data_IF_051247964209
#
_entry.id   IF_051247964209
#
_cell.length_a   1.000
_cell.length_b   1.000
_cell.length_c   1.000
_cell.angle_alpha   90.00
_cell.angle_beta   90.00
_cell.angle_gamma   90.00
#
_symmetry.space_group_name_H-M   'P 1'
#
loop_
_entity.id
_entity.type
_entity.pdbx_description
1 polymer ?
#
# COMPACT_ATOMS: atom_id res chain seq x y z
N UNK A 1 -13.57 -1.51 9.51
CA UNK A 1 -13.97 -1.69 10.61
C UNK A 1 -14.65 -2.96 11.12
N UNK A 2 -14.79 -4.00 11.98
CA UNK A 2 -15.35 -5.20 12.16
C UNK A 2 -17.00 -4.26 13.14
N UNK A 3 -17.70 -4.93 13.16
CA UNK A 3 -18.88 -4.57 14.06
C UNK A 3 -18.53 -5.05 15.75
N UNK A 4 -17.92 -5.85 15.73
CA UNK A 4 -17.58 -6.30 17.15
C UNK A 4 -16.28 -6.87 17.11
N UNK A 5 -15.47 -6.26 18.52
CA UNK A 5 -14.06 -6.35 18.46
C UNK A 5 -13.52 -7.65 19.48
N UNK A 6 -13.65 -8.70 19.70
CA UNK A 6 -12.86 -9.71 20.09
C UNK A 6 -11.59 -10.28 20.20
N UNK A 7 -10.72 -9.10 19.72
CA UNK A 7 -9.10 -9.90 19.45
C UNK A 7 -8.70 -9.81 20.64
N UNK A 8 -8.63 -9.55 21.93
CA UNK A 8 -7.66 -9.63 22.87
C UNK A 8 -8.77 -9.98 24.25
N UNK A 9 -8.04 -10.83 25.42
CA UNK A 9 -8.94 -11.10 26.42
C UNK A 9 -9.79 -9.85 27.35
N UNK A 10 -9.29 -8.70 26.74
CA UNK A 10 -9.57 -7.51 27.91
C UNK A 10 -10.51 -6.44 26.98
N UNK A 11 -11.43 -5.84 27.58
CA UNK A 11 -12.01 -4.68 26.83
C UNK A 11 -11.00 -3.39 26.55
N UNK A 12 -10.12 -3.04 27.53
CA UNK A 12 -9.25 -1.97 26.95
C UNK A 12 -8.27 -2.41 26.17
N UNK A 13 -7.60 -3.40 25.85
CA UNK A 13 -7.25 -4.02 24.86
C UNK A 13 -7.61 -3.92 23.57
N UNK A 14 -9.09 -4.67 23.36
CA UNK A 14 -9.50 -4.47 22.19
C UNK A 14 -9.95 -2.98 22.27
N UNK A 15 -10.47 -2.09 22.64
CA UNK A 15 -10.54 -0.65 22.45
C UNK A 15 -9.53 -0.02 21.84
N UNK A 16 -7.99 -0.19 22.72
CA UNK A 16 -6.85 0.28 22.28
C UNK A 16 -6.25 -0.45 20.85
N UNK A 17 -6.85 -1.61 20.47
CA UNK A 17 -6.26 -1.87 19.27
C UNK A 17 -7.81 -1.36 18.28
N UNK A 18 -9.19 -1.08 18.55
CA UNK A 18 -9.53 -0.24 17.59
C UNK A 18 -9.16 0.92 17.21
N UNK A 19 -9.02 1.93 18.65
CA UNK A 19 -7.97 3.13 18.58
C UNK A 19 -6.94 3.41 17.34
N UNK A 20 -6.20 2.15 17.77
CA UNK A 20 -5.02 2.23 16.57
C UNK A 20 -5.48 1.87 14.83
N UNK A 21 -6.38 1.16 14.71
CA UNK A 21 -6.74 0.78 13.19
C UNK A 21 -7.79 2.19 13.06
N UNK A 22 -8.55 2.69 13.64
CA UNK A 22 -9.05 4.14 13.43
C UNK A 22 -8.78 5.13 13.31
N UNK A 23 -7.16 5.10 13.73
CA UNK A 23 -6.63 6.55 13.84
C UNK A 23 -5.92 6.12 12.38
N UNK A 24 -5.44 5.09 11.81
CA UNK A 24 -4.73 4.60 10.95
C UNK A 24 -5.09 4.62 9.57
N UNK A 25 -6.83 4.22 9.66
CA UNK A 25 -7.36 4.99 8.48
C UNK A 25 -8.24 5.96 8.32
N UNK A 26 -8.02 6.63 9.48
CA UNK A 26 -8.12 8.28 9.73
C UNK A 26 -6.94 9.17 8.65
N UNK A 27 -5.64 8.19 8.99
CA UNK A 27 -4.58 8.96 8.61
C UNK A 27 -4.29 9.03 7.06
N UNK A 28 -4.58 8.08 6.42
CA UNK A 28 -5.00 7.91 4.89
C UNK A 28 -5.55 9.60 4.34
N UNK A 29 -6.52 9.78 4.90
CA UNK A 29 -7.45 11.00 4.58
C UNK A 29 -6.55 12.05 4.78
N UNK A 30 -6.25 12.26 6.31
CA UNK A 30 -5.35 12.83 6.79
C UNK A 30 -4.04 13.88 6.38
N UNK A 31 -2.82 12.48 5.62
CA UNK A 31 -1.28 12.77 5.42
C UNK A 31 -1.95 12.48 3.64
N UNK A 32 -3.12 12.17 2.82
CA UNK A 32 -3.41 12.23 1.97
C UNK A 32 -2.90 10.83 0.76
N UNK A 33 -3.30 10.05 1.01
CA UNK A 33 -2.89 8.81 0.71
C UNK A 33 -3.46 8.67 -1.21
N UNK A 34 -4.63 9.69 -0.88
CA UNK A 34 -5.76 9.71 -1.89
C UNK A 34 -5.22 10.75 -3.25
N UNK A 35 -3.87 11.57 -2.72
CA UNK A 35 -4.06 13.29 -3.68
C UNK A 35 -2.98 13.06 -4.44
N UNK A 36 -2.45 11.83 -4.86
CA UNK A 36 -1.99 11.41 -6.02
C UNK A 36 -2.29 12.00 -6.97
N UNK A 37 -1.18 12.31 -7.97
CA UNK A 37 -1.35 13.27 -9.44
C UNK A 37 -0.70 12.57 -10.34
N UNK A 38 -1.61 12.15 -12.03
CA UNK A 38 -0.40 11.21 -12.12
C UNK A 38 0.27 11.56 -12.95
N UNK A 39 0.19 12.70 -13.31
CA UNK A 39 1.27 13.70 -14.36
C UNK A 39 2.18 14.63 -13.51
N UNK A 40 2.19 14.71 -11.98
CA UNK A 40 3.27 15.20 -11.50
C UNK A 40 4.26 14.72 -11.47
N UNK A 41 4.90 15.02 -12.57
CA UNK A 41 6.94 14.38 -12.70
C UNK A 41 7.82 13.97 -10.91
N UNK A 42 8.27 12.62 -10.81
CA UNK A 42 9.46 12.75 -10.05
C UNK A 42 10.80 13.32 -10.47
N UNK A 43 11.14 13.74 -9.11
CA UNK A 43 12.24 14.31 -9.17
C UNK A 43 13.78 13.34 -8.54
N UNK A 44 12.80 12.43 -8.20
CA UNK A 44 13.80 11.26 -7.71
C UNK A 44 14.80 10.43 -8.15
N UNK A 45 13.96 9.64 -9.46
CA UNK A 45 14.00 9.14 -10.57
C UNK A 45 13.87 9.00 -12.30
N UNK A 46 14.07 8.58 -12.44
CA UNK A 46 13.90 8.90 -13.74
C UNK A 46 11.96 8.36 -14.26
N UNK A 47 11.57 9.41 -14.46
CA UNK A 47 9.86 9.06 -14.92
C UNK A 47 9.38 8.40 -16.16
N UNK A 48 9.02 7.31 -16.14
CA UNK A 48 8.66 6.34 -17.29
C UNK A 48 7.21 6.26 -17.09
N UNK A 49 6.48 6.54 -16.63
CA UNK A 49 5.00 7.03 -16.45
C UNK A 49 4.11 6.65 -17.44
N UNK A 50 4.60 8.11 -18.26
CA UNK A 50 3.77 8.51 -19.57
C UNK A 50 4.23 7.89 -20.90
N UNK A 51 5.49 7.17 -20.73
CA UNK A 51 5.71 6.40 -21.67
C UNK A 51 5.22 4.62 -21.69
N UNK A 52 4.95 4.42 -20.58
CA UNK A 52 4.40 2.91 -20.25
C UNK A 52 2.72 3.05 -20.61
N UNK A 53 2.07 4.19 -20.23
CA UNK A 53 0.89 4.80 -20.32
C UNK A 53 0.86 4.28 -21.61
N UNK A 54 1.26 5.38 -23.08
CA UNK A 54 1.32 5.10 -24.20
C UNK A 54 1.86 3.59 -24.56
N UNK A 55 2.76 3.16 -23.95
CA UNK A 55 2.63 1.80 -24.63
C UNK A 55 1.54 0.69 -24.49
N UNK A 56 0.64 0.94 -23.51
CA UNK A 56 -0.66 0.32 -23.17
C UNK A 56 -1.47 0.24 -24.01
N UNK A 57 -1.93 1.69 -24.12
CA UNK A 57 -2.71 2.52 -25.47
C UNK A 57 -2.83 1.73 -26.78
N UNK A 58 -1.27 1.76 -27.33
CA UNK A 58 -0.83 1.06 -28.47
C UNK A 58 -1.53 -0.55 -28.28
N UNK A 59 -1.16 -0.91 -27.06
CA UNK A 59 -1.44 -2.65 -27.14
C UNK A 59 -2.95 -2.57 -27.51
N UNK A 60 -3.49 -1.78 -26.65
CA UNK A 60 -5.03 -2.12 -26.46
C UNK A 60 -5.38 -1.97 -28.21
N UNK A 61 -5.53 -0.89 -28.29
CA UNK A 61 -5.45 -0.68 -29.95
C UNK A 61 -5.57 -1.63 -30.92
N UNK A 62 -4.00 -2.44 -30.71
CA UNK A 62 -3.66 -3.68 -31.63
C UNK A 62 -4.76 -4.72 -31.23
N UNK A 63 -5.28 -5.45 -30.42
CA UNK A 63 -6.07 -6.07 -29.98
C UNK A 63 -7.86 -5.91 -29.98
N UNK A 64 -7.96 -5.08 -30.15
CA UNK A 64 -9.52 -4.59 -30.35
C UNK A 64 -9.82 -3.92 -31.60
N UNK A 65 -9.92 -3.97 -32.82
CA UNK A 65 -10.18 -2.99 -34.18
C UNK A 65 -11.64 -2.89 -34.10
N UNK A 66 -12.60 -2.69 -33.14
CA UNK A 66 -14.26 -2.68 -33.06
C UNK A 66 -14.14 -1.54 -32.22
N UNK A 67 -13.15 -0.97 -31.72
CA UNK A 67 -13.46 0.51 -30.58
C UNK A 67 -13.77 1.57 -31.30
N UNK A 68 -14.80 2.32 -31.90
CA UNK A 68 -14.84 3.79 -32.15
C UNK A 68 -14.82 4.34 -31.60
N UNK A 69 -13.70 5.32 -32.07
CA UNK A 69 -13.28 6.62 -31.17
C UNK A 69 -13.93 7.50 -30.18
N UNK A 70 -15.51 7.32 -30.20
CA UNK A 70 -16.34 8.14 -29.41
C UNK A 70 -16.37 7.82 -27.71
N UNK A 71 -16.13 5.96 -27.95
CA UNK A 71 -16.30 5.32 -26.63
C UNK A 71 -15.22 5.74 -25.97
N UNK A 72 -13.98 5.27 -26.56
CA UNK A 72 -12.52 5.52 -25.53
C UNK A 72 -12.41 7.09 -24.83
N UNK A 73 -13.24 8.13 -25.62
CA UNK A 73 -12.96 9.41 -25.15
C UNK A 73 -14.23 9.49 -23.56
N UNK A 74 -15.47 8.75 -23.27
CA UNK A 74 -15.87 8.57 -22.31
C UNK A 74 -15.33 7.90 -21.50
N UNK A 75 -15.04 6.99 -21.56
CA UNK A 75 -13.94 6.26 -20.72
C UNK A 75 -12.74 6.78 -19.94
N UNK A 76 -11.97 7.38 -20.85
CA UNK A 76 -10.98 8.29 -19.55
C UNK A 76 -11.33 9.01 -19.12
N UNK A 77 -12.75 9.50 -19.60
CA UNK A 77 -13.20 11.22 -18.17
C UNK A 77 -13.46 10.47 -16.93
N UNK A 78 -13.20 9.22 -16.50
CA UNK A 78 -13.77 8.63 -15.69
C UNK A 78 -13.18 7.93 -14.75
N UNK A 79 -11.49 7.36 -15.25
CA UNK A 79 -10.37 6.68 -14.35
C UNK A 79 -9.64 7.80 -13.82
N UNK A 80 -9.62 7.20 -12.35
CA UNK A 80 -8.77 8.04 -11.38
C UNK A 80 -6.93 8.12 -11.47
N UNK A 81 -6.37 9.10 -11.15
CA UNK A 81 -5.20 9.61 -11.62
C UNK A 81 -4.39 7.88 -10.53
N UNK A 82 -5.22 7.56 -9.66
CA UNK A 82 -4.51 6.44 -9.48
C UNK A 82 -4.87 5.08 -9.95
N UNK A 83 -5.88 4.82 -9.91
CA UNK A 83 -6.37 3.75 -11.38
C UNK A 83 -5.12 3.82 -13.15
N UNK A 84 -4.94 5.06 -13.41
CA UNK A 84 -4.02 5.54 -14.44
C UNK A 84 -2.83 4.91 -13.88
N UNK A 85 -2.39 5.31 -12.82
CA UNK A 85 -1.11 4.84 -12.13
C UNK A 85 -0.96 3.49 -11.96
N UNK A 86 -2.02 2.62 -11.38
CA UNK A 86 -1.87 1.28 -11.41
C UNK A 86 -2.06 -0.15 -12.65
N UNK A 87 -2.83 0.63 -13.73
CA UNK A 87 -3.34 0.35 -14.96
C UNK A 87 -1.65 0.12 -16.23
N UNK A 88 -0.43 1.06 -15.68
CA UNK A 88 0.81 0.74 -16.39
C UNK A 88 1.55 -0.47 -16.05
N UNK A 89 1.54 -1.18 -15.09
CA UNK A 89 1.89 -2.47 -14.82
C UNK A 89 1.20 -3.43 -15.09
N UNK A 90 2.12 -4.79 -15.66
CA UNK A 90 1.25 -6.12 -16.00
C UNK A 90 1.07 -6.58 -15.02
N UNK A 91 1.12 -6.58 -13.91
CA UNK A 91 0.40 -7.08 -12.75
C UNK A 91 0.31 -6.72 -11.69
N UNK A 92 -0.74 -5.55 -11.95
CA UNK A 92 -1.51 -4.71 -11.41
C UNK A 92 -1.99 -5.08 -9.61
N UNK A 93 -2.02 -6.22 -9.54
CA UNK A 93 -2.31 -6.83 -8.19
C UNK A 93 -1.23 -6.43 -7.55
N UNK A 94 0.08 -6.53 -7.83
CA UNK A 94 1.72 -6.92 -7.22
C UNK A 94 1.84 -5.30 -6.90
N UNK A 95 1.58 -4.25 -7.69
CA UNK A 95 1.78 -3.64 -7.69
C UNK A 95 1.18 -2.67 -6.74
N UNK A 96 -0.25 -2.88 -6.82
CA UNK A 96 -1.33 -2.61 -5.48
C UNK A 96 -0.70 -3.02 -4.36
N UNK A 97 -0.41 -4.14 -4.25
CA UNK A 97 -0.15 -4.30 -2.98
C UNK A 97 1.28 -3.96 -2.41
N UNK A 98 2.30 -3.95 -3.54
CA UNK A 98 3.77 -2.91 -2.53
C UNK A 98 3.43 -1.63 -2.31
N UNK A 99 2.17 -1.00 -3.21
CA UNK A 99 2.10 0.42 -3.04
C UNK A 99 1.42 0.77 -1.14
N UNK A 100 0.09 -0.41 -1.52
CA UNK A 100 -0.37 -0.55 -0.12
C UNK A 100 0.64 -0.16 1.15
N UNK A 101 1.47 -1.73 0.79
CA UNK A 101 2.31 -1.68 1.79
C UNK A 101 3.34 -0.48 2.27
N UNK A 102 3.77 -0.21 1.44
CA UNK A 102 4.61 1.25 1.53
C UNK A 102 4.21 2.22 2.21
N UNK A 103 2.80 2.73 1.79
CA UNK A 103 2.20 3.89 2.36
C UNK A 103 1.43 3.60 3.12
N UNK A 104 1.65 2.57 3.81
CA UNK A 104 1.24 1.95 5.28
C UNK A 104 2.28 1.94 5.95
N UNK A 105 3.34 1.64 6.19
CA UNK A 105 4.48 1.95 6.28
C UNK A 105 4.87 3.40 6.55
N UNK A 106 4.77 4.65 5.72
CA UNK A 106 4.93 5.77 5.76
C UNK A 106 3.89 6.36 6.56
N UNK A 107 2.52 6.00 6.56
CA UNK A 107 1.32 6.64 7.52
C UNK A 107 1.91 6.28 9.07
N UNK A 108 2.32 4.98 9.13
CA UNK A 108 2.67 4.39 10.71
C UNK A 108 3.81 4.86 10.90
N UNK A 109 4.70 5.73 10.14
CA UNK A 109 5.74 7.16 10.33
C UNK A 109 5.16 7.79 10.89
N UNK A 110 4.46 8.41 10.03
CA UNK A 110 3.51 9.95 9.97
C UNK A 110 2.63 9.73 11.70
N UNK A 111 2.08 9.00 11.77
CA UNK A 111 1.46 8.81 13.35
C UNK A 111 1.85 8.35 14.40
N UNK A 112 2.98 7.59 14.43
CA UNK A 112 3.88 7.55 15.58
C UNK A 112 4.75 8.85 16.00
N UNK A 113 5.09 10.14 14.81
CA UNK A 113 5.54 11.53 15.32
C UNK A 113 4.94 12.47 15.40
N UNK A 114 3.67 12.10 14.96
CA UNK A 114 2.45 13.23 15.44
C UNK A 114 1.74 13.08 16.35
N UNK A 115 1.23 11.83 16.51
CA UNK A 115 0.46 11.44 17.50
C UNK A 115 0.88 10.61 18.86
N UNK A 116 2.00 11.23 19.66
CA UNK A 116 2.58 10.90 21.05
C UNK A 116 1.71 10.04 21.64
N UNK A 117 0.27 10.36 22.01
CA UNK A 117 -0.94 9.70 22.83
C UNK A 117 -1.04 8.44 22.40
N UNK A 118 -0.90 8.29 21.12
CA UNK A 118 -1.05 6.88 20.74
C UNK A 118 -0.28 5.43 20.71
N UNK A 119 1.13 6.42 20.57
CA UNK A 119 2.29 5.47 20.33
C UNK A 119 2.59 4.30 21.22
N UNK A 120 1.82 3.97 22.43
CA UNK A 120 2.68 2.73 22.98
C UNK A 120 1.86 2.12 22.30
N UNK A 121 0.46 2.27 22.13
CA UNK A 121 -0.93 1.49 21.56
C UNK A 121 -0.25 0.96 20.59
N UNK A 122 0.06 1.60 19.43
CA UNK A 122 0.42 1.79 18.24
C UNK A 122 1.58 0.37 17.93
N UNK A 123 2.35 0.81 19.07
CA UNK A 123 3.47 0.33 18.51
C UNK A 123 3.06 -1.47 19.52
N UNK A 124 2.62 -1.50 20.31
CA UNK A 124 1.94 -2.94 20.78
C UNK A 124 1.20 -3.68 19.49
N UNK A 125 0.37 -2.95 19.09
CA UNK A 125 -0.71 -4.00 17.92
C UNK A 125 0.65 -3.75 16.60
N UNK A 126 1.69 -3.25 16.34
CA UNK A 126 2.69 -3.43 15.21
C UNK A 126 3.40 -5.03 15.58
N UNK A 127 3.89 -4.55 17.14
CA UNK A 127 4.59 -6.09 17.25
C UNK A 127 3.49 -7.31 17.44
N UNK A 128 2.46 -6.93 17.98
CA UNK A 128 1.26 -8.66 18.12
C UNK A 128 1.01 -8.48 16.54
N UNK A 129 1.51 -8.02 15.59
CA UNK A 129 0.87 -8.28 14.10
C UNK A 129 2.06 -9.24 13.37
N UNK A 130 3.22 -8.67 14.50
CA UNK A 130 4.53 -9.77 13.76
C UNK A 130 4.43 -10.96 14.36
N UNK A 131 3.67 -11.55 15.16
CA UNK A 131 3.93 -12.72 16.14
C UNK A 131 3.12 -14.15 15.29
N UNK A 132 2.45 -12.98 14.01
CA UNK A 132 1.62 -14.44 13.13
C UNK A 132 2.09 -14.87 12.54
N UNK A 133 2.94 -14.16 11.58
CA UNK A 133 3.58 -13.97 10.11
C UNK A 133 4.26 -15.01 9.94
N UNK A 134 3.84 -15.72 8.66
CA UNK A 134 4.46 -17.27 8.38
C UNK A 134 6.30 -17.36 8.05
N UNK A 135 6.99 -18.02 8.38
CA UNK A 135 8.28 -17.91 8.02
C UNK A 135 8.33 -17.84 6.22
N UNK A 136 9.23 -16.62 5.93
CA UNK A 136 9.87 -15.83 5.06
C UNK A 136 10.09 -17.19 3.78
N UNK A 137 11.18 -18.18 4.42
CA UNK A 137 11.73 -19.30 4.24
C UNK A 137 10.70 -20.55 3.37
N UNK A 138 9.42 -20.35 4.09
CA UNK A 138 8.31 -21.32 3.28
C UNK A 138 7.43 -20.85 2.39
N UNK A 139 7.39 -19.65 1.79
CA UNK A 139 6.61 -18.84 1.10
C UNK A 139 7.49 -18.45 -0.13
N UNK A 140 6.59 -18.73 -1.52
CA UNK A 140 6.70 -18.81 -2.93
C UNK A 140 7.84 -17.13 -2.94
N UNK A 141 8.92 -16.87 -3.71
CA UNK A 141 10.03 -16.24 -4.37
C UNK A 141 8.75 -14.51 -3.86
N UNK A 142 7.23 -14.54 -5.20
CA UNK A 142 6.57 -13.07 -4.91
C UNK A 142 6.35 -12.80 -3.54
N UNK A 143 6.07 -14.10 -2.93
CA UNK A 143 4.84 -13.73 -1.43
C UNK A 143 6.56 -13.43 -0.27
N UNK A 144 7.22 -14.26 -0.35
CA UNK A 144 8.11 -13.97 0.32
C UNK A 144 9.03 -12.74 0.18
N UNK A 145 9.37 -12.10 -1.12
CA UNK A 145 9.32 -10.81 -0.88
C UNK A 145 8.20 -9.39 -0.52
N UNK A 146 7.02 -9.49 -0.89
CA UNK A 146 5.88 -8.99 0.17
C UNK A 146 5.76 -8.96 1.49
N UNK A 147 6.26 -10.59 1.81
CA UNK A 147 6.00 -10.67 3.25
C UNK A 147 7.24 -10.04 3.85
N UNK A 148 8.59 -10.19 3.03
CA UNK A 148 9.51 -9.22 3.79
C UNK A 148 9.51 -7.61 3.53
N UNK A 149 8.77 -7.32 2.89
CA UNK A 149 8.51 -5.78 2.48
C UNK A 149 7.54 -5.10 3.73
N UNK A 150 6.71 -5.95 4.27
CA UNK A 150 5.75 -5.85 4.91
C UNK A 150 6.76 -5.94 6.41
N UNK A 151 6.92 -7.11 6.75
CA UNK A 151 8.44 -7.11 8.29
C UNK A 151 8.99 -5.62 8.42
N UNK A 152 9.59 -5.09 6.84
CA UNK A 152 10.75 -3.89 6.92
C UNK A 152 9.54 -2.53 6.95
N UNK A 153 8.64 -2.53 6.86
CA UNK A 153 7.45 -0.95 7.49
C UNK A 153 7.23 -1.48 8.63
N UNK A 154 6.52 -2.54 9.21
CA UNK A 154 6.18 -2.98 10.83
C UNK A 154 7.50 -2.55 11.72
N UNK A 155 9.13 -3.20 11.43
CA UNK A 155 10.15 -3.17 12.29
C UNK A 155 10.58 -1.75 12.21
N UNK A 156 11.22 -1.31 13.30
CA UNK A 156 11.89 0.03 13.62
C UNK A 156 13.02 -0.10 12.90
N UNK A 157 13.79 1.21 12.70
CA UNK A 157 15.02 1.13 12.56
C UNK A 157 15.80 1.02 13.38
N UNK A 158 16.32 -0.45 13.61
CA UNK A 158 17.40 -0.80 14.73
C UNK A 158 17.21 -2.31 14.71
N UNK A 159 16.24 -3.03 14.38
CA UNK A 159 15.84 -4.22 14.43
C UNK A 159 15.59 -5.34 13.11
N UNK A 160 16.45 -4.63 12.02
CA UNK A 160 16.32 -5.10 10.88
C UNK A 160 17.35 -5.92 10.48
N UNK A 161 17.32 -7.13 10.50
CA UNK A 161 18.37 -8.61 10.64
C UNK A 161 18.00 -8.54 8.99
N UNK A 162 18.72 -8.01 8.09
CA UNK A 162 18.43 -8.04 6.38
C UNK A 162 19.15 -9.54 6.49
N UNK A 163 18.30 -10.84 5.88
CA UNK A 163 18.95 -11.77 5.97
C UNK A 163 20.28 -11.74 4.74
N UNK A 164 21.23 -12.44 5.10
CA UNK A 164 22.85 -12.09 4.45
C UNK A 164 22.24 -13.28 2.94
N UNK A 165 20.99 -13.69 2.22
CA UNK A 165 21.25 -14.44 1.35
C UNK A 165 20.06 -14.39 0.44
N UNK A 166 19.92 -12.61 0.18
CA UNK A 166 19.65 -12.24 -0.95
C UNK A 166 20.55 -10.64 -1.53
#
# INVERSE_FOLDING_TARGET
>A
IPAIINRYPTKEENFYWFKVIATHQVAHIEFGSFRFKFDTQSNIFNDTRSMLEAKQFNTIRIEDDSVEPNTAAITESSITDMQRFFNIFEDRTLALDIFSIVEDGRLDTRVLSEYLGIKRAYISVQNDSMVDRPEIKSLPAKEALIEFLVRMTLQRSGDTIIPSQY
#
